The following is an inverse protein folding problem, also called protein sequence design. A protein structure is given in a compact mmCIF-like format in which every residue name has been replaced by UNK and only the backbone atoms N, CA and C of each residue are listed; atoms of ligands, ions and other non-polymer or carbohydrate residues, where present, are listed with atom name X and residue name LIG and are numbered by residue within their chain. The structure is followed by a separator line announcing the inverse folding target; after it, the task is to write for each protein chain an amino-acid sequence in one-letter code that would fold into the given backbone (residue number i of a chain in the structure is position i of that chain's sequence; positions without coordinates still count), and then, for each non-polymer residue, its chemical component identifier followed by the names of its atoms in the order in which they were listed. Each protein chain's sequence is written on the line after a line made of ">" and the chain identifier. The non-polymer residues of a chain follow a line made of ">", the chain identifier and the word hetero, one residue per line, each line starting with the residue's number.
data_IF_278842613196
#
_entry.id   IF_278842613196
#
_cell.length_a   1.000
_cell.length_b   1.000
_cell.length_c   1.000
_cell.angle_alpha   90.00
_cell.angle_beta   90.00
_cell.angle_gamma   90.00
#
_symmetry.space_group_name_H-M   'P 1'
#
loop_
_entity.id
_entity.type
_entity.pdbx_description
1 polymer ?
#
# COMPACT_ATOMS: atom_id res chain seq x y z
N UNK A 1 -11.14 -1.72 28.11
CA UNK A 1 -11.66 -2.53 27.04
C UNK A 1 -10.82 -2.15 26.02
N UNK A 2 -9.94 -2.79 25.11
CA UNK A 2 -9.55 -2.07 23.75
C UNK A 2 -10.32 -2.36 22.81
N UNK A 3 -10.61 -1.62 21.70
CA UNK A 3 -11.53 -1.65 21.19
C UNK A 3 -11.68 -2.76 20.17
N UNK A 4 -12.46 -3.56 19.70
CA UNK A 4 -12.51 -4.91 18.83
C UNK A 4 -12.55 -3.95 17.15
N UNK A 5 -11.08 -3.87 16.93
CA UNK A 5 -10.92 -2.94 15.91
C UNK A 5 -11.76 -3.26 14.32
N UNK A 6 -13.11 -2.53 13.70
CA UNK A 6 -13.22 -3.08 12.46
C UNK A 6 -12.25 -4.14 11.65
N UNK A 7 -12.76 -4.95 10.64
CA UNK A 7 -11.81 -5.25 9.12
C UNK A 7 -12.17 -4.50 8.16
N UNK A 8 -10.33 -4.17 7.78
CA UNK A 8 -10.74 -2.80 6.52
C UNK A 8 -11.64 -3.14 5.58
N UNK A 9 -12.21 -4.29 4.99
CA UNK A 9 -13.51 -4.37 4.62
C UNK A 9 -14.77 -3.49 4.68
N UNK A 10 -14.88 -3.49 6.12
CA UNK A 10 -16.06 -2.20 6.74
C UNK A 10 -15.56 -1.16 6.75
N UNK A 11 -14.44 -0.43 7.04
CA UNK A 11 -14.23 0.66 6.97
C UNK A 11 -14.29 1.58 5.28
N UNK A 12 -14.25 0.91 4.77
CA UNK A 12 -14.92 1.68 3.34
C UNK A 12 -16.33 1.97 3.10
N UNK A 13 -16.40 1.96 1.59
CA UNK A 13 -17.94 2.16 1.04
C UNK A 13 -17.90 1.99 -0.45
N UNK A 14 -18.96 1.62 -1.21
CA UNK A 14 -19.35 1.44 -2.48
C UNK A 14 -18.07 2.13 -3.53
N UNK A 15 -17.27 1.99 -4.27
CA UNK A 15 -16.98 2.72 -4.84
C UNK A 15 -15.82 3.74 -4.75
N UNK A 16 -14.89 3.64 -3.37
CA UNK A 16 -13.97 4.58 -3.26
C UNK A 16 -12.92 3.44 -3.80
N UNK A 17 -12.05 4.84 -4.44
CA UNK A 17 -10.80 3.88 -4.83
C UNK A 17 -9.21 5.02 -3.76
N UNK A 18 -8.81 3.97 -3.85
CA UNK A 18 -7.25 4.39 -2.65
C UNK A 18 -6.34 4.77 -3.48
N UNK A 19 -5.95 4.34 -4.98
CA UNK A 19 -4.53 4.79 -5.52
C UNK A 19 -5.25 4.90 -6.98
N UNK A 20 -4.58 6.10 -7.80
CA UNK A 20 -4.67 5.59 -9.23
C UNK A 20 -3.13 5.78 -9.57
N UNK A 21 -3.19 4.74 -10.84
CA UNK A 21 -1.30 4.44 -11.33
C UNK A 21 -1.41 5.62 -12.14
N UNK A 22 0.01 6.08 -12.38
CA UNK A 22 0.55 7.08 -13.70
C UNK A 22 -0.18 6.57 -14.46
N UNK A 23 0.05 7.47 -15.91
CA UNK A 23 -0.28 7.84 -16.96
C UNK A 23 0.73 6.48 -17.50
N UNK A 24 0.49 5.28 -18.47
CA UNK A 24 0.73 5.14 -19.21
C UNK A 24 1.13 5.31 -20.70
N UNK A 25 2.47 5.02 -20.54
CA UNK A 25 3.35 5.18 -21.87
C UNK A 25 3.38 4.50 -22.50
N UNK A 26 2.81 3.04 -22.56
CA UNK A 26 2.48 1.78 -23.65
C UNK A 26 1.72 1.96 -24.70
N UNK A 27 1.97 1.86 -25.63
CA UNK A 27 0.67 2.29 -26.99
C UNK A 27 -0.61 0.84 -26.46
N UNK A 28 -1.43 1.89 -26.56
CA UNK A 28 -2.79 0.55 -26.67
C UNK A 28 -2.54 -0.34 -28.15
N UNK A 29 -2.25 -1.09 -27.92
CA UNK A 29 -2.08 -2.61 -28.63
C UNK A 29 -3.25 -3.44 -29.36
N UNK A 30 -4.13 -3.17 -28.27
CA UNK A 30 -5.44 -3.92 -28.42
C UNK A 30 -6.86 -3.32 -27.89
N UNK A 31 -7.85 -2.44 -28.54
CA UNK A 31 -9.28 -1.94 -28.08
C UNK A 31 -9.54 -3.04 -27.33
N UNK A 32 -9.68 -4.13 -27.75
CA UNK A 32 -10.38 -5.21 -26.06
C UNK A 32 -9.69 -6.20 -25.71
N UNK A 33 -10.04 -6.64 -24.30
CA UNK A 33 -9.67 -7.64 -23.44
C UNK A 33 -9.16 -9.00 -24.22
N UNK A 34 -10.53 -9.16 -24.67
CA UNK A 34 -10.74 -10.30 -25.65
C UNK A 34 -9.87 -10.77 -26.77
N UNK A 35 -8.74 -9.86 -27.24
CA UNK A 35 -8.00 -9.76 -28.09
C UNK A 35 -6.37 -10.67 -27.51
N UNK A 36 -6.14 -10.16 -26.06
CA UNK A 36 -5.62 -10.48 -25.42
C UNK A 36 -5.21 -11.25 -24.48
N UNK A 37 -6.72 -12.14 -24.25
CA UNK A 37 -6.77 -12.79 -23.61
C UNK A 37 -8.05 -13.55 -24.02
N UNK A 38 -7.81 -14.76 -23.99
CA UNK A 38 -8.48 -16.34 -24.48
C UNK A 38 -9.57 -16.42 -23.35
N UNK A 39 -10.61 -16.05 -23.27
CA UNK A 39 -11.91 -16.04 -22.39
C UNK A 39 -12.19 -17.21 -21.09
N UNK A 40 -11.34 -18.61 -21.66
CA UNK A 40 -11.41 -19.29 -20.66
C UNK A 40 -10.58 -18.87 -18.99
N UNK A 41 -9.38 -18.30 -19.69
CA UNK A 41 -8.24 -17.35 -18.77
C UNK A 41 -8.91 -16.08 -17.92
N UNK A 42 -9.85 -15.78 -18.21
CA UNK A 42 -10.92 -14.74 -18.08
C UNK A 42 -11.16 -14.30 -16.98
N UNK A 43 -11.39 -13.96 -15.74
CA UNK A 43 -12.29 -13.64 -14.55
C UNK A 43 -13.47 -13.49 -14.74
N UNK A 44 -14.43 -14.03 -14.19
CA UNK A 44 -15.61 -14.12 -14.09
C UNK A 44 -16.07 -13.25 -12.90
N UNK A 45 -15.57 -13.07 -12.31
CA UNK A 45 -16.19 -12.27 -10.46
C UNK A 45 -14.95 -11.40 -10.45
N UNK A 46 -15.61 -10.13 -9.97
CA UNK A 46 -14.85 -9.01 -9.49
C UNK A 46 -13.91 -9.44 -8.29
N UNK A 47 -12.97 -8.95 -8.00
CA UNK A 47 -11.26 -9.14 -6.98
C UNK A 47 -12.95 -8.53 -5.61
N UNK A 48 -12.16 -9.71 -4.64
CA UNK A 48 -12.86 -9.13 -3.09
C UNK A 48 -11.90 -7.82 -2.71
N UNK A 49 -11.59 -6.76 -3.17
CA UNK A 49 -10.88 -5.78 -2.65
C UNK A 49 -11.19 -4.88 -1.64
N UNK A 50 -10.85 -4.04 -0.32
CA UNK A 50 -11.06 -2.99 0.00
C UNK A 50 -11.42 -1.97 -0.52
N UNK A 51 -13.13 -1.30 -0.80
CA UNK A 51 -13.23 -0.05 -1.43
C UNK A 51 -12.88 1.22 -0.28
N UNK A 52 -11.21 1.37 0.02
CA UNK A 52 -10.85 2.63 0.95
C UNK A 52 -10.17 3.23 0.40
N UNK A 53 -9.56 4.61 1.20
CA UNK A 53 -9.22 5.72 0.57
C UNK A 53 -7.62 5.11 1.55
N UNK A 54 -6.51 5.85 0.54
CA UNK A 54 -5.50 5.71 0.84
C UNK A 54 -4.62 5.98 2.65
N UNK A 55 -5.87 6.92 2.79
CA UNK A 55 -5.19 7.45 4.51
C UNK A 55 -5.90 6.23 5.78
N UNK A 56 -6.99 5.84 4.48
CA UNK A 56 -7.84 4.55 5.71
C UNK A 56 -7.48 3.40 5.56
N UNK A 57 -6.51 3.21 4.57
CA UNK A 57 -5.08 1.78 4.34
C UNK A 57 -4.16 2.13 5.67
N UNK A 58 -3.45 3.31 5.20
CA UNK A 58 -2.22 3.85 6.05
C UNK A 58 -2.95 3.92 7.41
N UNK A 59 -3.79 4.39 8.26
CA UNK A 59 -4.33 4.25 9.32
C UNK A 59 -4.55 2.75 10.16
N UNK A 60 -5.25 2.03 8.63
CA UNK A 60 -5.16 0.82 9.45
C UNK A 60 -4.08 -0.07 9.65
N UNK A 61 -2.82 0.08 8.75
CA UNK A 61 -1.76 -0.97 8.79
C UNK A 61 -0.90 -0.53 9.77
N UNK A 62 -0.92 1.12 9.82
CA UNK A 62 -0.23 1.98 11.20
C UNK A 62 -0.95 1.27 12.68
N UNK A 63 -1.79 1.06 12.90
CA UNK A 63 -2.76 0.58 14.03
C UNK A 63 -2.38 -0.71 14.46
N UNK A 64 -2.03 -1.47 13.02
CA UNK A 64 -2.34 -3.17 12.67
C UNK A 64 -0.62 -3.39 13.19
N UNK A 65 0.04 -2.50 13.01
CA UNK A 65 1.39 -2.51 13.16
C UNK A 65 1.92 -2.36 14.86
N UNK A 66 1.21 -1.43 15.07
CA UNK A 66 1.25 -1.34 16.82
C UNK A 66 0.66 -2.40 18.13
N UNK A 67 0.16 -3.78 17.06
CA UNK A 67 -0.22 -4.31 17.83
C UNK A 67 0.47 -5.81 17.72
N UNK A 68 1.38 -5.66 16.56
CA UNK A 68 2.61 -6.56 16.45
C UNK A 68 3.53 -6.42 17.21
N UNK A 69 4.32 -7.73 17.74
CA UNK A 69 5.64 -7.67 18.33
C UNK A 69 6.60 -7.94 17.28
N UNK A 70 7.34 -6.68 17.21
CA UNK A 70 8.43 -6.78 15.93
C UNK A 70 9.61 -6.88 16.56
N UNK A 71 10.65 -7.29 16.21
CA UNK A 71 12.26 -7.43 16.80
C UNK A 71 12.61 -5.56 16.60
N UNK A 72 11.92 -4.84 16.12
CA UNK A 72 12.58 -3.45 16.66
C UNK A 72 11.50 -3.04 17.86
N UNK A 73 10.42 -3.45 18.06
CA UNK A 73 9.44 -3.26 19.12
C UNK A 73 10.08 -3.29 20.64
N UNK A 74 11.18 -4.75 20.70
CA UNK A 74 11.51 -5.41 22.02
C UNK A 74 12.42 -6.66 21.79
N UNK A 75 12.57 -7.17 23.04
CA UNK A 75 13.74 -8.34 22.62
C UNK A 75 12.93 -9.26 22.74
N UNK A 76 13.34 -9.82 21.38
CA UNK A 76 12.58 -10.92 20.61
C UNK A 76 13.56 -12.41 20.60
N UNK A 77 13.47 -13.04 21.68
CA UNK A 77 14.66 -14.52 22.16
C UNK A 77 14.56 -15.62 21.62
N UNK A 78 13.65 -15.69 20.49
CA UNK A 78 13.31 -17.16 19.79
C UNK A 78 14.68 -18.20 19.33
N UNK A 79 15.20 -18.44 20.19
CA UNK A 79 16.52 -19.07 19.94
C UNK A 79 16.67 -20.48 18.34
N UNK A 80 16.02 -20.40 18.19
CA UNK A 80 15.63 -21.62 16.72
C UNK A 80 15.69 -20.69 15.25
N UNK A 81 15.00 -19.04 15.93
CA UNK A 81 14.86 -18.39 14.40
C UNK A 81 15.41 -17.42 13.77
N UNK A 82 17.31 -17.13 14.59
CA UNK A 82 18.20 -16.63 14.11
C UNK A 82 17.66 -14.84 13.66
N UNK A 83 16.70 -14.78 14.55
CA UNK A 83 15.83 -12.73 14.16
C UNK A 83 17.11 -11.81 14.38
N UNK A 84 17.97 -12.28 13.54
CA UNK A 84 19.14 -11.02 13.67
C UNK A 84 18.78 -9.40 13.24
N UNK A 85 19.67 -8.64 14.01
CA UNK A 85 19.86 -6.95 13.40
C UNK A 85 19.49 -7.06 11.63
N UNK A 86 18.57 -6.45 11.39
CA UNK A 86 18.44 -5.70 10.11
C UNK A 86 19.07 -4.18 9.97
N UNK A 87 20.01 -3.57 9.61
CA UNK A 87 20.44 -2.61 9.65
C UNK A 87 19.44 -1.69 8.58
N UNK A 88 19.70 -0.50 8.48
CA UNK A 88 18.98 0.21 7.88
C UNK A 88 19.61 0.30 6.33
N UNK A 89 21.12 0.24 6.48
CA UNK A 89 21.89 0.69 5.16
C UNK A 89 21.57 -0.57 3.82
N UNK A 90 21.36 -1.42 4.66
CA UNK A 90 21.38 -3.07 3.63
C UNK A 90 20.22 -2.58 2.49
N UNK A 91 18.32 -1.40 3.22
CA UNK A 91 18.01 -0.80 2.70
C UNK A 91 18.16 0.25 1.28
N UNK A 92 18.83 1.31 2.02
CA UNK A 92 19.15 2.42 1.18
C UNK A 92 19.88 1.48 -0.23
N UNK A 93 20.60 0.44 0.28
CA UNK A 93 21.09 -0.27 -1.47
C UNK A 93 20.07 -0.69 -2.31
N UNK A 94 18.85 -1.19 -1.86
CA UNK A 94 18.56 -1.44 -2.86
C UNK A 94 17.41 -0.22 -3.36
N UNK A 95 17.07 0.68 -2.69
CA UNK A 95 16.39 1.54 -2.95
C UNK A 95 17.02 2.14 -4.33
N UNK A 96 18.36 2.35 -4.63
CA UNK A 96 19.55 2.75 -5.74
C UNK A 96 18.99 2.04 -7.31
N UNK A 97 18.34 0.92 -6.69
CA UNK A 97 18.03 -0.03 -7.97
C UNK A 97 16.37 0.85 -8.42
N UNK A 98 15.60 1.29 -7.60
CA UNK A 98 14.51 1.59 -7.78
C UNK A 98 13.88 2.74 -7.67
N UNK A 99 14.85 4.11 -8.05
CA UNK A 99 14.60 5.14 -7.67
C UNK A 99 14.01 5.76 -9.14
N UNK A 100 13.24 5.41 -9.97
CA UNK A 100 12.27 5.53 -10.86
C UNK A 100 10.77 6.03 -10.94
N UNK A 101 10.24 6.42 -9.91
CA UNK A 101 8.57 6.79 -9.65
C UNK A 101 7.87 6.39 -8.27
N UNK A 102 8.09 7.60 -7.44
CA UNK A 102 7.19 7.88 -5.87
C UNK A 102 7.41 6.55 -4.84
N UNK A 103 8.80 6.06 -4.42
CA UNK A 103 8.18 5.79 -2.76
C UNK A 103 8.23 6.98 -1.86
N UNK A 104 7.35 7.31 -1.52
CA UNK A 104 6.84 7.68 -0.37
C UNK A 104 7.84 6.90 0.61
N UNK A 105 9.05 7.24 1.20
CA UNK A 105 9.58 6.91 2.44
C UNK A 105 8.65 7.36 3.76
N UNK A 106 8.02 6.64 4.28
CA UNK A 106 7.00 7.11 5.70
C UNK A 106 8.32 7.07 6.12
N UNK A 107 8.81 8.24 6.47
CA UNK A 107 9.24 8.51 7.41
C UNK A 107 8.70 9.29 8.88
N UNK A 108 9.17 9.51 9.84
CA UNK A 108 8.85 9.87 11.13
C UNK A 108 6.87 10.34 11.19
N UNK A 109 5.89 10.28 11.79
CA UNK A 109 4.72 10.26 12.13
C UNK A 109 5.07 12.01 11.79
N UNK A 110 5.69 12.65 12.00
CA UNK A 110 5.50 14.31 11.74
C UNK A 110 5.43 14.65 10.25
N UNK A 111 6.23 13.58 9.73
CA UNK A 111 6.65 14.07 7.95
C UNK A 111 5.35 14.00 7.01
N UNK A 112 4.68 12.84 7.90
CA UNK A 112 3.10 12.38 7.17
C UNK A 112 2.51 13.65 6.79
N UNK A 113 2.21 14.38 8.16
CA UNK A 113 0.95 15.71 7.71
C UNK A 113 1.38 16.82 7.16
N UNK A 114 3.12 16.95 7.10
CA UNK A 114 3.11 18.08 5.46
C UNK A 114 2.97 17.64 3.98
N UNK A 115 2.91 16.56 4.10
CA UNK A 115 2.86 15.88 2.78
C UNK A 115 1.72 15.76 2.08
N UNK A 116 0.50 15.58 3.31
CA UNK A 116 -0.91 16.03 2.67
C UNK A 116 -1.27 16.87 2.52
N UNK A 117 -0.59 17.91 2.64
CA UNK A 117 -1.20 19.54 2.75
C UNK A 117 -1.11 19.67 1.42
N UNK A 118 0.06 19.12 0.55
CA UNK A 118 0.29 19.47 -1.39
C UNK A 118 -0.72 18.93 -2.16
N UNK A 119 -1.22 17.63 -1.44
CA UNK A 119 -1.71 16.79 -2.61
C UNK A 119 -3.08 16.76 -3.48
N UNK A 120 -3.64 18.16 -2.37
CA UNK A 120 -5.25 18.17 -2.98
C UNK A 120 -5.14 19.43 -4.07
N UNK A 121 -4.36 20.14 -4.67
CA UNK A 121 -4.68 21.55 -5.77
C UNK A 121 -4.90 20.83 -6.65
N UNK A 122 -4.81 19.75 -7.17
CA UNK A 122 -4.77 19.81 -8.46
C UNK A 122 -6.08 18.37 -9.35
N UNK A 123 -7.01 19.35 -9.59
CA UNK A 123 -8.25 18.39 -10.20
C UNK A 123 -8.09 17.86 -11.47
N UNK A 124 -8.77 17.28 -12.11
CA UNK A 124 -9.57 17.54 -13.28
C UNK A 124 -10.66 16.01 -13.55
N UNK A 125 -11.73 16.06 -12.96
CA UNK A 125 -13.02 16.06 -14.07
C UNK A 125 -12.57 15.83 -15.71
N UNK A 126 -12.87 14.41 -16.14
CA UNK A 126 -13.50 14.25 -17.27
C UNK A 126 -13.64 12.81 -17.09
#
# INVERSE_FOLDING_TARGET
>A
MKNDKAFIFKLGSEGRVGFSPPYCDVPEESESIDDLIPKKLQRKKDPLLPQALEREVMRDFLELATKTSSRDTGFYSLVTCTMKHNPIDDLKKKDRVNNASHTTSVGRLDEVTAVLGNQYQGGCLA
#
